data_IF_578817291116
#
_entry.id   IF_578817291116
#
_cell.length_a   1.000
_cell.length_b   1.000
_cell.length_c   1.000
_cell.angle_alpha   90.00
_cell.angle_beta   90.00
_cell.angle_gamma   90.00
#
_symmetry.space_group_name_H-M   'P 1'
#
loop_
_entity.id
_entity.type
_entity.pdbx_description
1 polymer ?
#
# COMPACT_ATOMS: atom_id res chain seq x y z
N UNK A 1 -0.02 -1.81 16.45
CA UNK A 1 -0.69 -2.31 17.75
C UNK A 1 0.01 -3.71 17.89
N UNK A 2 -0.11 -4.03 19.14
CA UNK A 2 1.13 -5.08 19.72
C UNK A 2 0.73 -6.38 20.32
N UNK A 3 1.29 -6.44 18.68
CA UNK A 3 1.18 -8.40 18.11
C UNK A 3 2.05 -9.13 19.92
N UNK A 4 2.60 -8.87 20.74
CA UNK A 4 2.87 -9.88 21.89
C UNK A 4 1.59 -9.68 22.98
N UNK A 5 0.50 -8.43 23.01
CA UNK A 5 -0.37 -8.59 23.76
C UNK A 5 -1.38 -9.22 23.35
N UNK A 6 -2.03 -9.88 21.97
CA UNK A 6 -3.19 -10.59 21.54
C UNK A 6 -3.53 -12.26 22.71
N UNK A 7 -1.96 -12.61 22.58
CA UNK A 7 -2.24 -13.68 23.22
C UNK A 7 -2.13 -14.16 24.74
N UNK A 8 -1.50 -12.87 25.32
CA UNK A 8 -1.77 -13.14 27.16
C UNK A 8 -2.92 -12.80 27.60
N UNK A 9 -4.24 -12.73 26.61
CA UNK A 9 -5.38 -12.67 27.00
C UNK A 9 -6.31 -13.42 26.59
N UNK A 10 -5.69 -14.45 25.90
CA UNK A 10 -6.77 -15.62 25.28
C UNK A 10 -6.15 -17.11 26.20
N UNK A 11 -7.44 -18.06 26.15
CA UNK A 11 -7.85 -18.89 26.69
C UNK A 11 -6.81 -20.69 26.14
N UNK A 12 -6.64 -21.37 26.90
CA UNK A 12 -6.05 -22.38 26.10
C UNK A 12 -6.49 -23.17 24.62
N UNK A 13 -8.27 -22.69 24.84
CA UNK A 13 -8.67 -23.28 23.58
C UNK A 13 -8.67 -21.85 22.62
N UNK A 14 -8.60 -20.99 22.83
CA UNK A 14 -8.57 -19.26 21.76
C UNK A 14 -7.18 -19.62 21.78
N UNK A 15 -6.04 -20.17 22.16
CA UNK A 15 -4.57 -20.72 21.71
C UNK A 15 -4.70 -21.26 20.67
N UNK A 16 -5.63 -22.69 20.94
CA UNK A 16 -5.22 -23.64 20.02
C UNK A 16 -5.83 -23.41 18.73
N UNK A 17 -7.32 -22.59 18.64
CA UNK A 17 -8.21 -22.39 17.40
C UNK A 17 -7.06 -20.92 16.54
N UNK A 18 -6.38 -20.27 17.51
CA UNK A 18 -5.67 -19.12 16.69
C UNK A 18 -4.07 -19.81 16.23
N UNK A 19 -3.46 -20.76 16.66
CA UNK A 19 -2.59 -21.56 16.05
C UNK A 19 -2.67 -22.39 14.44
N UNK A 20 -4.31 -22.96 14.67
CA UNK A 20 -5.04 -23.72 13.71
C UNK A 20 -5.01 -22.42 12.29
N UNK A 21 -5.72 -21.42 12.61
CA UNK A 21 -5.46 -20.16 12.15
C UNK A 21 -3.93 -20.12 11.10
N UNK A 22 -3.07 -20.04 12.59
CA UNK A 22 -1.83 -19.24 11.68
C UNK A 22 -1.16 -20.23 10.84
N UNK A 23 -0.97 -21.63 11.38
CA UNK A 23 -1.54 -22.78 10.30
C UNK A 23 -1.93 -23.03 8.89
N UNK A 24 -3.18 -22.33 8.85
CA UNK A 24 -4.21 -22.55 7.35
C UNK A 24 -2.95 -20.94 6.92
N UNK A 25 -3.30 -20.05 7.20
CA UNK A 25 -2.40 -19.02 6.83
C UNK A 25 -0.76 -19.23 6.25
N UNK A 26 -0.35 -19.62 7.20
CA UNK A 26 1.23 -20.55 6.75
C UNK A 26 1.07 -21.62 5.30
N UNK A 27 -0.19 -22.80 5.34
CA UNK A 27 0.09 -23.28 4.05
C UNK A 27 -0.63 -22.26 2.73
N UNK A 28 -1.49 -21.48 3.38
CA UNK A 28 -2.25 -20.49 1.88
C UNK A 28 -1.10 -19.31 1.78
N UNK A 29 -0.31 -19.23 2.12
CA UNK A 29 1.06 -18.39 1.46
C UNK A 29 2.48 -19.52 1.06
N UNK A 30 2.68 -21.01 1.68
CA UNK A 30 3.25 -21.74 0.85
C UNK A 30 2.39 -22.46 -0.31
N UNK A 31 1.11 -21.97 -0.56
CA UNK A 31 0.24 -22.52 -2.20
C UNK A 31 0.51 -21.16 -2.45
N UNK A 32 0.59 -19.81 -2.18
CA UNK A 32 0.48 -19.05 -2.93
C UNK A 32 2.10 -18.87 -3.67
N UNK A 33 3.24 -19.29 -2.91
CA UNK A 33 4.38 -19.40 -3.55
C UNK A 33 4.81 -20.43 -4.48
N UNK A 34 3.67 -21.70 -4.03
CA UNK A 34 4.13 -22.11 -5.24
C UNK A 34 3.08 -22.41 -6.74
N UNK A 35 2.19 -21.42 -6.84
CA UNK A 35 1.20 -20.88 -8.00
C UNK A 35 2.82 -19.79 -8.58
N UNK A 36 3.10 -18.62 -7.52
CA UNK A 36 3.99 -17.71 -8.22
C UNK A 36 5.07 -18.35 -8.91
N UNK A 37 5.74 -19.28 -8.35
CA UNK A 37 7.28 -19.86 -8.59
C UNK A 37 6.51 -20.63 -9.71
N UNK A 38 5.08 -21.69 -10.08
CA UNK A 38 4.97 -22.19 -11.35
C UNK A 38 4.98 -21.18 -12.52
N UNK A 39 3.92 -19.88 -12.06
CA UNK A 39 4.10 -18.94 -13.49
C UNK A 39 5.62 -18.33 -13.81
N UNK A 40 6.16 -18.04 -12.83
CA UNK A 40 7.69 -18.09 -13.46
C UNK A 40 8.65 -18.67 -14.13
N UNK A 41 7.95 -20.41 -13.42
CA UNK A 41 9.02 -21.37 -14.20
C UNK A 41 8.29 -21.68 -15.60
N UNK A 42 6.93 -21.20 -16.30
CA UNK A 42 6.40 -21.39 -17.23
C UNK A 42 7.31 -20.52 -18.34
N UNK A 43 7.86 -19.47 -17.77
CA UNK A 43 8.62 -18.31 -18.84
C UNK A 43 10.09 -18.29 -18.24
N UNK A 44 11.06 -19.07 -17.35
CA UNK A 44 12.16 -18.69 -16.90
C UNK A 44 12.44 -20.01 -17.76
N UNK A 45 14.20 -20.25 -17.84
CA UNK A 45 14.53 -21.38 -18.03
C UNK A 45 15.18 -22.72 -17.05
N UNK A 46 14.74 -22.34 -15.54
CA UNK A 46 14.66 -23.09 -14.63
C UNK A 46 13.50 -23.80 -13.46
N UNK A 47 13.93 -24.75 -13.14
CA UNK A 47 12.63 -25.25 -12.45
C UNK A 47 12.21 -24.41 -11.38
N UNK A 48 10.52 -25.26 -11.53
CA UNK A 48 10.31 -24.60 -9.99
C UNK A 48 10.71 -24.16 -8.51
N UNK A 49 12.08 -25.69 -8.44
CA UNK A 49 12.47 -25.58 -7.05
C UNK A 49 13.50 -24.84 -6.95
N UNK A 50 13.91 -24.43 -7.67
CA UNK A 50 15.13 -23.21 -7.95
C UNK A 50 14.36 -21.72 -7.94
N UNK A 51 13.31 -21.81 -8.51
CA UNK A 51 13.00 -20.13 -8.47
C UNK A 51 12.39 -20.27 -6.49
N UNK A 52 11.48 -21.05 -6.32
CA UNK A 52 11.52 -21.10 -4.51
C UNK A 52 12.18 -21.35 -4.02
N UNK A 53 13.50 -21.46 -4.30
CA UNK A 53 15.14 -21.07 -3.20
C UNK A 53 15.19 -19.69 -3.79
N UNK A 54 15.73 -19.03 -4.71
CA UNK A 54 15.50 -18.15 -4.89
C UNK A 54 14.54 -16.52 -3.70
N UNK A 55 13.29 -17.03 -4.26
CA UNK A 55 12.08 -16.40 -3.29
C UNK A 55 12.48 -16.19 -2.21
N UNK A 56 12.95 -17.25 -1.39
CA UNK A 56 13.42 -17.57 -0.03
C UNK A 56 14.41 -16.25 0.32
N UNK A 57 15.46 -16.30 -0.56
CA UNK A 57 16.14 -15.65 -0.67
C UNK A 57 16.40 -13.91 -0.54
N UNK A 58 15.51 -13.63 -1.38
CA UNK A 58 14.29 -12.46 -0.97
C UNK A 58 15.62 -11.20 -1.68
N UNK A 59 16.65 -11.77 -2.73
CA UNK A 59 17.29 -10.69 -2.70
C UNK A 59 17.42 -9.80 -4.17
N UNK A 60 17.66 -9.02 -4.50
CA UNK A 60 17.18 -8.27 -5.72
C UNK A 60 18.64 -8.83 -6.48
N UNK A 61 18.35 -8.92 -7.85
CA UNK A 61 19.21 -9.68 -9.23
C UNK A 61 19.98 -8.67 -9.86
N UNK A 62 20.96 -8.68 -9.94
CA UNK A 62 21.56 -7.42 -11.23
C UNK A 62 21.37 -8.17 -12.65
N UNK A 63 20.82 -7.21 -13.67
CA UNK A 63 20.81 -7.39 -14.77
C UNK A 63 21.19 -8.83 -15.83
N UNK A 64 22.34 -9.16 -15.68
CA UNK A 64 23.18 -10.18 -15.92
C UNK A 64 22.21 -11.37 -15.14
N UNK A 65 22.18 -11.34 -13.92
CA UNK A 65 21.13 -12.91 -13.46
C UNK A 65 19.90 -12.85 -14.01
N UNK A 66 19.23 -11.67 -13.55
CA UNK A 66 18.22 -11.79 -14.60
C UNK A 66 17.95 -12.07 -16.01
N UNK A 67 18.49 -12.18 -16.66
CA UNK A 67 19.08 -12.94 -18.28
C UNK A 67 19.32 -13.94 -17.98
N UNK A 68 19.93 -14.34 -16.74
CA UNK A 68 20.79 -16.35 -16.37
C UNK A 68 19.36 -16.81 -16.54
N UNK A 69 18.77 -16.06 -15.41
CA UNK A 69 17.50 -16.86 -14.73
C UNK A 69 16.67 -16.56 -16.02
N UNK A 70 16.45 -16.35 -16.99
CA UNK A 70 15.59 -16.15 -17.88
C UNK A 70 14.19 -15.50 -17.99
N UNK A 71 14.56 -14.41 -16.99
CA UNK A 71 13.49 -13.35 -16.24
C UNK A 71 13.66 -12.13 -17.93
N UNK A 72 14.90 -11.92 -18.55
CA UNK A 72 14.87 -10.60 -19.29
C UNK A 72 15.46 -11.69 -20.49
N UNK A 73 15.37 -11.06 -21.64
CA UNK A 73 15.62 -11.80 -22.86
C UNK A 73 17.02 -11.09 -23.74
N UNK A 74 17.04 -9.89 -23.47
CA UNK A 74 17.96 -9.46 -23.38
C UNK A 74 18.65 -8.00 -22.80
N UNK A 75 20.05 -7.40 -22.53
CA UNK A 75 20.44 -6.37 -22.18
C UNK A 75 20.21 -5.48 -22.84
N UNK A 76 19.78 -4.07 -22.54
CA UNK A 76 20.30 -3.13 -23.71
C UNK A 76 21.27 -2.12 -23.14
N UNK A 77 22.03 -2.20 -23.85
CA UNK A 77 23.39 -0.75 -23.79
C UNK A 77 23.30 0.10 -24.52
N UNK A 78 22.22 0.86 -24.68
CA UNK A 78 21.93 2.28 -25.74
C UNK A 78 22.70 3.55 -24.57
N UNK A 79 23.95 4.18 -25.14
CA UNK A 79 24.46 5.01 -24.98
C UNK A 79 23.83 6.60 -24.37
N UNK A 80 22.22 6.49 -23.97
CA UNK A 80 21.16 7.31 -23.80
C UNK A 80 20.93 6.69 -22.98
N UNK A 81 20.71 5.50 -22.32
CA UNK A 81 20.66 4.67 -21.12
C UNK A 81 21.23 5.23 -20.12
N UNK A 82 21.08 6.22 -19.22
CA UNK A 82 21.61 6.30 -18.09
C UNK A 82 21.65 5.11 -17.00
N UNK A 83 22.33 5.09 -16.20
CA UNK A 83 22.61 4.06 -15.31
C UNK A 83 20.95 4.48 -13.86
N UNK A 84 20.20 3.75 -13.87
CA UNK A 84 19.09 4.39 -12.81
C UNK A 84 19.93 4.24 -11.52
N UNK A 85 19.42 5.78 -10.87
CA UNK A 85 19.61 6.47 -9.81
C UNK A 85 18.81 6.33 -8.94
N UNK A 86 19.27 6.08 -7.90
CA UNK A 86 17.92 6.33 -7.03
C UNK A 86 18.15 7.41 -6.28
N UNK A 87 17.03 8.56 -6.09
CA UNK A 87 17.03 9.89 -6.32
C UNK A 87 16.34 9.69 -4.49
N UNK A 88 16.65 10.49 -3.98
CA UNK A 88 16.21 10.52 -2.36
C UNK A 88 14.38 10.24 -2.71
N UNK A 89 13.52 11.04 -3.40
CA UNK A 89 12.29 10.53 -3.83
C UNK A 89 11.69 9.49 -4.06
N UNK A 90 12.90 8.49 -4.61
CA UNK A 90 12.77 7.31 -4.83
C UNK A 90 13.20 6.40 -3.75
N UNK A 91 14.24 6.49 -2.83
CA UNK A 91 14.05 5.85 -1.80
C UNK A 91 13.05 6.03 -0.58
N UNK A 92 12.77 7.22 -1.30
CA UNK A 92 11.40 7.40 0.39
C UNK A 92 10.21 6.63 -0.61
N UNK A 93 9.58 6.46 -1.77
CA UNK A 93 9.18 5.44 -2.11
C UNK A 93 9.32 4.16 -1.66
N UNK A 94 10.14 3.83 -2.01
CA UNK A 94 10.68 2.92 -1.70
C UNK A 94 10.49 2.13 -0.15
N UNK A 95 10.44 2.76 0.71
CA UNK A 95 10.99 2.84 2.12
C UNK A 95 9.02 2.95 2.68
N UNK A 96 8.18 3.45 1.85
CA UNK A 96 7.26 3.92 2.31
C UNK A 96 6.03 2.95 2.02
N UNK A 97 7.02 2.11 0.83
CA UNK A 97 6.28 0.91 0.44
C UNK A 97 6.63 -0.89 0.68
N UNK A 98 7.27 -0.29 1.87
CA UNK A 98 8.38 -1.33 2.47
C UNK A 98 9.00 -2.49 1.31
N UNK A 99 9.52 -1.76 0.37
CA UNK A 99 10.00 -2.70 -0.57
C UNK A 99 11.55 -2.57 -0.27
N UNK A 100 12.45 -3.38 0.06
CA UNK A 100 13.85 -3.38 0.33
C UNK A 100 14.94 -2.32 -0.30
N UNK A 101 16.28 -1.89 -0.04
CA UNK A 101 16.43 -0.91 -0.66
C UNK A 101 17.59 -2.01 -2.03
N UNK A 102 17.54 -1.57 -3.18
CA UNK A 102 18.46 -2.19 -4.13
C UNK A 102 20.33 -2.12 -3.51
N UNK A 103 20.90 -2.62 -3.81
CA UNK A 103 22.09 -2.55 -3.43
C UNK A 103 23.11 -1.67 -4.02
N UNK A 104 22.29 -0.66 -5.04
CA UNK A 104 22.91 0.89 -5.53
C UNK A 104 22.87 1.49 -4.78
N UNK A 105 23.86 3.03 -4.61
CA UNK A 105 24.43 4.04 -3.94
C UNK A 105 23.24 4.97 -4.46
N UNK A 106 22.47 5.51 -3.05
CA UNK A 106 21.56 6.67 -3.05
C UNK A 106 22.09 7.57 -3.08
N UNK A 107 22.01 8.44 -4.36
CA UNK A 107 22.12 10.01 -4.09
C UNK A 107 21.30 10.78 -3.62
N UNK A 108 22.00 11.31 -2.39
CA UNK A 108 21.52 12.40 -1.18
C UNK A 108 21.10 13.78 -2.41
N UNK A 109 20.22 14.24 -2.74
CA UNK A 109 19.83 15.54 -3.14
C UNK A 109 20.40 16.97 -2.60
N UNK A 110 21.23 17.37 -3.10
CA UNK A 110 22.19 18.73 -2.12
C UNK A 110 20.65 19.15 -1.83
N UNK A 111 20.41 19.80 -0.42
CA UNK A 111 19.41 20.76 0.46
C UNK A 111 18.93 21.91 -0.22
N UNK A 112 19.71 22.39 -1.49
CA UNK A 112 19.57 23.19 -2.68
C UNK A 112 18.50 22.76 -3.69
N UNK A 113 18.92 21.93 -4.23
CA UNK A 113 18.23 20.95 -5.09
C UNK A 113 17.05 20.67 -4.59
N UNK A 114 16.69 20.16 -2.92
CA UNK A 114 15.15 19.81 -2.44
C UNK A 114 14.55 21.42 -2.53
N UNK A 115 15.15 22.57 -2.17
CA UNK A 115 14.97 24.01 -2.18
C UNK A 115 13.74 24.15 -3.34
N UNK A 116 15.12 24.22 -4.85
CA UNK A 116 14.81 24.42 -6.16
C UNK A 116 14.09 23.39 -6.49
N UNK A 117 13.62 22.16 -6.29
CA UNK A 117 12.27 21.55 -6.55
C UNK A 117 10.89 22.14 -6.31
N UNK A 118 11.02 22.11 -4.97
CA UNK A 118 10.10 23.21 -4.22
C UNK A 118 9.72 23.86 -5.32
N UNK A 119 10.33 25.24 -5.60
CA UNK A 119 10.31 26.48 -6.47
C UNK A 119 9.60 26.65 -7.77
N UNK A 120 10.27 25.17 -8.26
CA UNK A 120 9.88 24.92 -9.85
C UNK A 120 9.20 23.64 -9.74
N UNK A 121 8.49 23.36 -9.02
CA UNK A 121 7.03 22.61 -9.35
C UNK A 121 5.91 23.34 -9.78
N UNK A 122 5.97 24.67 -9.58
CA UNK A 122 4.86 25.38 -10.41
C UNK A 122 5.03 25.94 -11.64
N UNK A 123 5.60 25.83 -12.09
CA UNK A 123 6.28 26.11 -13.42
C UNK A 123 6.72 24.90 -14.96
N UNK A 124 6.06 24.19 -15.65
CA UNK A 124 6.38 23.70 -16.32
C UNK A 124 6.52 24.22 -17.43
N UNK A 125 8.24 23.74 -17.95
CA UNK A 125 8.68 23.93 -19.02
C UNK A 125 8.77 24.99 -20.38
N UNK A 126 9.78 25.29 -21.06
CA UNK A 126 11.34 24.56 -21.05
C UNK A 126 12.56 25.22 -21.44
N UNK A 127 13.66 24.73 -21.23
CA UNK A 127 14.81 25.12 -21.69
C UNK A 127 15.54 26.42 -22.30
N UNK A 128 16.61 26.78 -21.36
CA UNK A 128 17.64 27.39 -22.13
C UNK A 128 19.17 27.64 -21.19
N UNK A 129 20.07 27.37 -21.85
CA UNK A 129 21.29 27.19 -21.27
C UNK A 129 21.81 28.38 -20.16
N UNK A 130 22.44 28.48 -19.13
CA UNK A 130 23.11 29.48 -18.84
C UNK A 130 24.35 29.09 -17.49
N UNK A 131 25.33 28.58 -17.62
CA UNK A 131 26.38 29.34 -17.01
C UNK A 131 26.65 29.79 -15.41
N UNK A 132 27.13 29.18 -14.66
CA UNK A 132 28.18 29.49 -13.55
C UNK A 132 28.69 30.40 -13.34
N UNK A 133 28.66 31.24 -12.43
CA UNK A 133 30.16 31.84 -12.13
C UNK A 133 30.32 31.47 -10.20
N UNK A 134 31.28 31.93 -9.86
CA UNK A 134 31.80 30.77 -8.37
C UNK A 134 31.57 31.70 -7.02
N UNK A 135 31.36 30.92 -6.11
CA UNK A 135 30.86 30.91 -5.07
C UNK A 135 31.77 31.88 -4.39
N UNK A 136 31.12 32.22 -3.51
CA UNK A 136 31.98 33.79 -2.04
C UNK A 136 31.30 32.84 -0.80
N UNK A 137 32.10 32.22 -0.14
CA UNK A 137 31.70 31.90 1.16
C UNK A 137 31.63 32.99 2.44
N UNK A 138 30.25 33.09 2.83
CA UNK A 138 30.54 34.01 4.17
C UNK A 138 29.62 33.02 5.47
N UNK A 139 30.67 32.42 6.16
CA UNK A 139 29.75 31.32 7.44
C UNK A 139 30.03 32.44 8.88
N UNK A 140 28.27 32.64 8.59
CA UNK A 140 27.59 33.29 9.80
C UNK A 140 26.90 31.96 10.44
N UNK A 141 27.90 31.08 11.36
CA UNK A 141 26.68 30.41 12.59
C UNK A 141 26.05 31.02 13.38
N UNK A 142 24.65 31.08 12.88
CA UNK A 142 23.42 31.16 13.58
C UNK A 142 23.25 30.18 13.96
N UNK A 143 22.48 30.34 15.43
CA UNK A 143 22.13 29.44 16.56
C UNK A 143 20.65 28.74 16.00
N UNK A 144 20.41 27.84 16.68
CA UNK A 144 19.40 27.03 15.56
C UNK A 144 18.04 27.13 16.21
N UNK A 145 17.51 28.18 17.49
CA UNK A 145 16.21 27.77 18.11
C UNK A 145 15.05 28.22 17.43
N UNK A 146 15.06 28.98 16.75
CA UNK A 146 13.81 29.42 16.23
C UNK A 146 13.20 29.05 14.81
N UNK A 147 13.86 28.14 14.00
CA UNK A 147 13.53 27.76 12.49
C UNK A 147 12.70 28.04 11.79
N UNK A 148 11.32 27.52 13.10
CA UNK A 148 10.02 27.79 12.90
C UNK A 148 9.40 29.07 12.53
N UNK A 149 9.97 29.53 13.23
CA UNK A 149 9.21 31.00 13.64
C UNK A 149 9.81 32.18 12.25
N UNK A 150 11.07 32.03 12.06
CA UNK A 150 11.54 32.42 10.86
C UNK A 150 11.17 31.66 9.48
N UNK A 151 10.51 30.33 10.11
CA UNK A 151 9.97 30.06 8.14
C UNK A 151 8.83 30.63 8.21
N UNK A 152 8.15 31.29 9.37
CA UNK A 152 6.68 31.64 9.48
C UNK A 152 6.60 33.35 9.00
N UNK A 153 7.67 34.02 9.56
CA UNK A 153 7.92 35.35 9.67
C UNK A 153 8.30 35.73 8.02
N UNK A 154 9.34 34.33 7.22
CA UNK A 154 10.15 34.94 6.17
C UNK A 154 11.26 35.82 6.27
N UNK A 155 11.51 35.82 7.53
CA UNK A 155 12.78 36.39 7.56
C UNK A 155 13.56 35.71 9.09
N UNK A 156 15.08 36.21 9.03
CA UNK A 156 15.96 35.43 9.89
C UNK A 156 15.72 36.42 11.15
N UNK A 157 15.29 35.66 12.08
CA UNK A 157 14.78 35.88 13.36
C UNK A 157 15.94 36.10 14.34
N UNK A 158 16.46 37.34 14.80
CA UNK A 158 18.08 37.86 15.18
C UNK A 158 17.77 38.11 16.78
N UNK A 159 17.75 36.43 17.44
CA UNK A 159 18.20 37.07 19.08
C UNK A 159 19.44 38.13 19.61
N UNK A 160 19.39 39.12 20.17
CA UNK A 160 20.32 39.86 20.71
C UNK A 160 20.14 39.83 22.15
N UNK A 161 21.18 39.81 22.79
CA UNK A 161 21.01 40.03 24.18
C UNK A 161 20.07 39.37 24.80
N UNK A 162 19.56 38.33 24.73
CA UNK A 162 18.63 37.18 25.23
C UNK A 162 16.99 38.05 24.85
N UNK A 163 16.86 39.02 23.97
CA UNK A 163 15.51 39.84 24.26
C UNK A 163 15.05 39.22 22.32
N UNK A 164 14.07 39.06 22.11
CA UNK A 164 13.29 38.51 20.76
C UNK A 164 12.63 40.00 20.08
N UNK A 165 13.00 40.74 19.57
CA UNK A 165 12.34 41.77 19.23
C UNK A 165 11.83 41.85 17.50
N UNK A 166 10.39 41.30 18.10
CA UNK A 166 9.21 40.82 16.46
C UNK A 166 8.60 42.48 16.34
N UNK A 167 8.34 42.37 15.22
CA UNK A 167 7.52 44.01 14.70
C UNK A 167 6.02 43.63 14.63
N UNK A 168 4.97 44.10 15.09
CA UNK A 168 3.78 44.18 15.37
C UNK A 168 3.09 43.56 14.09
N UNK A 169 3.91 43.58 12.44
CA UNK A 169 3.09 42.68 11.36
C UNK A 169 3.67 41.46 11.98
N UNK A 170 4.73 40.97 12.92
CA UNK A 170 5.10 39.91 12.51
C UNK A 170 4.44 38.95 13.76
N UNK A 171 3.94 39.73 14.63
CA UNK A 171 2.70 39.44 15.67
C UNK A 171 1.87 39.27 15.26
N UNK A 172 1.08 39.87 14.56
CA UNK A 172 -0.29 39.43 13.58
C UNK A 172 0.00 38.12 13.08
N UNK A 173 1.21 38.31 12.09
CA UNK A 173 1.40 37.03 11.43
C UNK A 173 1.66 36.04 12.15
N UNK A 174 2.10 35.93 13.14
CA UNK A 174 1.82 34.97 14.21
C UNK A 174 0.49 34.66 15.14
N UNK A 175 -0.11 35.13 14.67
CA UNK A 175 -1.53 34.98 15.87
C UNK A 175 -2.54 34.55 14.57
N UNK A 176 -2.08 35.57 13.15
CA UNK A 176 -3.40 34.34 12.08
C UNK A 176 -3.06 33.25 12.00
N UNK A 177 -1.86 32.74 12.32
CA UNK A 177 -1.01 31.30 11.73
C UNK A 177 -1.64 30.33 12.95
N UNK A 178 -1.59 30.71 14.39
CA UNK A 178 -2.07 30.31 15.42
C UNK A 178 -3.50 29.77 15.69
N UNK A 179 -4.20 30.94 15.18
CA UNK A 179 -6.02 30.80 15.27
C UNK A 179 -6.26 29.82 13.91
N UNK A 180 -5.92 30.11 12.47
CA UNK A 180 -5.57 29.04 11.67
C UNK A 180 -5.37 28.00 11.96
N UNK A 181 -4.49 27.17 12.65
CA UNK A 181 -4.12 25.85 13.02
C UNK A 181 -4.85 25.06 14.31
N UNK A 182 -5.80 26.11 15.19
CA UNK A 182 -6.55 25.82 15.94
C UNK A 182 -8.08 25.77 15.70
N UNK A 183 -8.33 26.78 14.12
CA UNK A 183 -9.37 26.33 13.68
C UNK A 183 -9.26 25.02 12.79
N UNK A 184 -8.22 24.45 12.52
CA UNK A 184 -7.89 23.16 11.63
C UNK A 184 -7.98 21.74 12.38
N UNK A 185 -7.25 22.13 13.89
CA UNK A 185 -7.56 21.01 14.65
C UNK A 185 -8.68 21.07 15.25
N UNK A 186 -9.72 21.94 15.61
CA UNK A 186 -10.79 21.75 15.90
C UNK A 186 -11.79 20.96 14.89
N UNK A 187 -11.56 21.22 13.30
CA UNK A 187 -12.29 20.90 12.40
C UNK A 187 -11.77 19.49 11.92
N UNK A 188 -10.45 18.91 12.28
CA UNK A 188 -9.90 17.87 12.09
C UNK A 188 -10.74 17.01 13.58
N UNK A 189 -10.91 17.38 14.66
CA UNK A 189 -11.50 16.75 15.65
C UNK A 189 -13.39 16.42 15.74
N UNK A 190 -13.65 17.50 15.19
CA UNK A 190 -15.31 17.38 14.40
C UNK A 190 -15.04 16.14 13.40
N UNK A 191 -14.21 15.74 12.38
CA UNK A 191 -14.21 15.04 11.86
C UNK A 191 -14.00 13.50 12.21
N UNK A 192 -12.58 13.41 12.86
CA UNK A 192 -12.93 12.20 13.91
C UNK A 192 -13.83 11.88 14.63
N UNK A 193 -14.79 12.65 15.42
CA UNK A 193 -15.80 12.54 16.34
C UNK A 193 -17.34 11.65 15.38
N UNK A 194 -17.39 12.31 14.25
CA UNK A 194 -18.01 12.11 13.39
C UNK A 194 -17.58 10.47 12.47
N UNK A 195 -16.67 10.19 12.50
CA UNK A 195 -16.20 9.11 11.86
C UNK A 195 -16.39 8.01 12.71
N UNK A 196 -16.18 7.77 14.43
CA UNK A 196 -16.07 7.31 15.52
C UNK A 196 -17.51 6.81 15.54
N UNK A 197 -18.40 8.17 15.52
CA UNK A 197 -19.85 7.60 15.14
C UNK A 197 -20.09 6.78 14.69
N UNK A 198 -19.94 6.97 13.41
CA UNK A 198 -20.33 6.06 12.17
C UNK A 198 -19.47 4.69 11.86
N UNK A 199 -18.06 4.47 13.01
CA UNK A 199 -17.47 3.02 12.38
C UNK A 199 -18.59 2.37 13.91
N UNK A 200 -18.87 3.18 14.64
CA UNK A 200 -19.99 2.40 16.20
C UNK A 200 -21.19 2.18 15.67
N UNK A 201 -21.88 2.84 14.88
CA UNK A 201 -23.20 2.67 14.02
C UNK A 201 -23.12 1.22 13.29
N UNK A 202 -21.49 1.17 12.00
CA UNK A 202 -21.58 0.21 11.58
C UNK A 202 -21.26 -1.03 12.19
N UNK A 203 -20.55 -1.24 13.40
CA UNK A 203 -20.51 -2.06 14.29
C UNK A 203 -21.68 -2.36 15.17
N UNK A 204 -22.81 -1.61 15.20
CA UNK A 204 -23.42 -2.12 15.75
C UNK A 204 -24.42 -3.18 14.54
N UNK A 205 -24.61 -2.53 13.39
CA UNK A 205 -25.13 -2.99 12.38
C UNK A 205 -24.46 -4.30 12.20
N UNK A 206 -22.84 -4.50 11.92
CA UNK A 206 -23.04 -6.17 12.42
C UNK A 206 -23.04 -7.29 13.37
N UNK A 207 -22.90 -6.41 14.45
CA UNK A 207 -23.70 -6.93 15.29
C UNK A 207 -24.98 -7.37 15.18
N UNK A 208 -25.86 -6.71 14.93
CA UNK A 208 -27.22 -7.23 14.71
C UNK A 208 -27.75 -8.31 13.82
N UNK A 209 -26.70 -8.28 12.54
CA UNK A 209 -26.84 -8.85 11.43
C UNK A 209 -26.31 -10.07 11.45
N UNK A 210 -24.90 -10.27 12.45
CA UNK A 210 -24.98 -11.53 13.10
C UNK A 210 -25.63 -12.41 14.44
N UNK A 211 -26.37 -11.38 15.05
CA UNK A 211 -27.46 -12.09 15.72
C UNK A 211 -28.70 -12.14 15.06
N UNK A 212 -29.02 -12.19 13.81
CA UNK A 212 -29.99 -12.54 13.09
C UNK A 212 -29.47 -14.04 12.84
N UNK A 213 -30.82 -14.87 13.74
CA UNK A 213 -29.97 -16.13 12.83
C UNK A 213 -30.28 -16.37 11.32
N UNK A 214 -29.79 -16.84 10.46
CA UNK A 214 -29.61 -16.92 9.21
C UNK A 214 -31.32 -17.81 8.90
N UNK A 215 -32.31 -17.07 8.27
CA UNK A 215 -33.48 -17.28 7.94
C UNK A 215 -33.31 -18.77 6.87
N UNK A 216 -33.61 -19.84 7.70
CA UNK A 216 -34.07 -21.17 7.01
C UNK A 216 -34.73 -20.51 5.52
N UNK A 217 -34.76 -20.71 4.57
CA UNK A 217 -35.26 -19.96 3.56
C UNK A 217 -36.31 -21.54 2.95
N UNK A 218 -37.53 -21.87 3.77
CA UNK A 218 -38.32 -22.43 3.83
C UNK A 218 -38.34 -22.25 2.17
N UNK A 219 -38.12 -23.49 1.41
CA UNK A 219 -38.63 -23.53 -0.10
C UNK A 219 -38.33 -22.98 -1.27
N UNK A 220 -37.80 -23.40 -2.03
CA UNK A 220 -36.94 -23.27 -3.71
C UNK A 220 -38.30 -23.79 -3.92
N UNK A 221 -39.53 -23.51 -4.15
CA UNK A 221 -40.46 -24.13 -5.22
C UNK A 221 -39.54 -23.54 -6.86
N UNK A 222 -39.20 -24.84 -7.11
CA UNK A 222 -38.46 -24.51 -9.07
C UNK A 222 -40.29 -24.36 -9.54
N UNK A 223 -40.81 -22.86 -9.87
CA UNK A 223 -41.25 -22.90 -10.44
C UNK A 223 -40.52 -22.85 -12.03
N UNK A 224 -39.39 -23.72 -12.56
CA UNK A 224 -39.38 -24.10 -13.84
C UNK A 224 -40.46 -24.87 -14.25
N UNK A 225 -41.43 -24.79 -15.41
CA UNK A 225 -41.83 -25.43 -16.41
C UNK A 225 -41.08 -26.10 -17.29
N UNK A 226 -39.79 -26.93 -16.89
CA UNK A 226 -39.22 -28.34 -17.83
C UNK A 226 -40.58 -29.21 -18.23
N UNK A 227 -40.73 -28.68 -19.40
CA UNK A 227 -41.25 -29.58 -20.74
C UNK A 227 -40.60 -30.53 -21.38
N UNK A 228 -40.89 -31.56 -20.47
CA UNK A 228 -40.43 -32.70 -20.60
C UNK A 228 -41.54 -33.30 -21.37
N UNK A 229 -41.92 -34.25 -22.43
CA UNK A 229 -43.08 -34.67 -23.25
C UNK A 229 -42.87 -36.08 -22.60
N UNK A 230 -42.42 -36.80 -21.35
CA UNK A 230 -42.13 -38.03 -21.11
C UNK A 230 -43.13 -38.34 -19.71
N UNK A 231 -43.47 -37.24 -18.93
CA UNK A 231 -43.98 -37.14 -17.59
C UNK A 231 -45.06 -37.74 -17.71
N UNK A 232 -45.63 -38.45 -18.91
CA UNK A 232 -47.60 -38.97 -18.81
C UNK A 232 -47.57 -40.01 -19.55
N UNK A 233 -46.50 -40.99 -19.81
CA UNK A 233 -46.93 -41.96 -20.44
C UNK A 233 -46.73 -42.96 -18.92
N UNK A 234 -47.68 -44.02 -18.95
CA UNK A 234 -47.66 -45.14 -18.14
C UNK A 234 -46.99 -46.01 -18.85
N UNK A 235 -46.05 -46.43 -19.05
CA UNK A 235 -44.93 -47.58 -19.14
C UNK A 235 -45.46 -48.96 -18.70
N UNK A 236 -47.14 -49.08 -17.91
CA UNK A 236 -47.03 -50.29 -17.51
C UNK A 236 -48.05 -50.55 -18.85
N UNK A 237 -48.89 -49.62 -19.08
CA UNK A 237 -49.71 -49.89 -20.17
C UNK A 237 -48.98 -49.80 -21.99
N UNK A 238 -47.93 -49.32 -22.07
CA UNK A 238 -47.15 -49.28 -22.99
C UNK A 238 -46.56 -51.08 -22.99
N UNK A 239 -46.17 -51.36 -21.65
CA UNK A 239 -45.77 -52.80 -22.35
C UNK A 239 -47.15 -53.91 -21.88
N UNK A 240 -48.29 -53.63 -21.73
CA UNK A 240 -49.44 -54.49 -21.55
C UNK A 240 -49.36 -54.40 -23.35
N UNK A 241 -49.61 -53.20 -24.00
CA UNK A 241 -50.20 -53.38 -26.01
C UNK A 241 -48.89 -53.55 -26.26
N UNK A 242 -48.16 -54.01 -26.15
CA UNK A 242 -46.51 -54.92 -26.97
C UNK A 242 -46.52 -56.65 -26.43
N UNK A 243 -47.58 -56.89 -25.48
CA UNK A 243 -47.45 -58.26 -25.42
C UNK A 243 -48.76 -58.69 -25.63
N UNK A 244 -49.75 -57.93 -25.86
CA UNK A 244 -50.91 -58.66 -26.35
C UNK A 244 -50.74 -58.91 -27.99
N UNK A 245 -50.46 -58.19 -28.75
CA UNK A 245 -49.70 -57.70 -30.19
C UNK A 245 -48.74 -58.99 -30.33
N UNK A 246 -48.80 -59.65 -29.81
CA UNK A 246 -47.47 -60.74 -30.06
C UNK A 246 -48.12 -62.04 -29.42
N UNK A 247 -49.08 -62.55 -29.81
CA UNK A 247 -50.11 -63.89 -30.27
C UNK A 247 -50.66 -64.05 -31.40
#
# INVERSE_FOLDING_TARGET
MSVVFEWDYMNADELAAHIADLEKLRKDNDTIDGCIAGMYASRCKKPKDELLALMKEGAWLTARQALEWGFVDEITDDPEDAAPEITDVVADAFAKEGIPMPPVGVRKGSFLERLAQLFTSQQSKPAAEARMPPAAQTDHQMSKPLTAIAALLGVTVTVADGKLTITEEQAVSIENALSGHAAAVNGLNAKITEKDSTINQLNAKIADLVKEPASATTGVTDTSKDTNPLNGLDIDKICDALCDGLV
#
